data_IF_979887414963
#
_entry.id   IF_979887414963
#
_cell.length_a   1.000
_cell.length_b   1.000
_cell.length_c   1.000
_cell.angle_alpha   90.00
_cell.angle_beta   90.00
_cell.angle_gamma   90.00
#
_symmetry.space_group_name_H-M   'P 1'
#
loop_
_entity.id
_entity.type
_entity.pdbx_description
1 polymer ?
#
# COMPACT_ATOMS: atom_id res chain seq x y z
N UNK A 1 3.33 25.83 -21.89
CA UNK A 1 2.22 24.95 -22.85
C UNK A 1 1.54 24.36 -21.96
N UNK A 2 0.39 24.61 -21.78
CA UNK A 2 -0.89 23.82 -21.51
C UNK A 2 -0.92 22.64 -22.00
N UNK A 3 -0.77 21.42 -21.09
CA UNK A 3 -1.38 20.12 -21.38
C UNK A 3 -2.75 19.87 -22.07
N UNK A 4 -2.72 19.43 -23.12
CA UNK A 4 -3.86 19.12 -23.29
C UNK A 4 -4.15 17.29 -22.88
N UNK A 5 -5.32 17.64 -21.75
CA UNK A 5 -5.95 16.23 -21.47
C UNK A 5 -5.82 14.89 -22.40
N UNK A 6 -7.21 15.97 -23.93
CA UNK A 6 -7.68 15.53 -24.87
C UNK A 6 -6.76 14.71 -25.33
N UNK A 7 -5.78 15.12 -25.87
CA UNK A 7 -4.36 14.75 -26.92
C UNK A 7 -4.08 13.67 -26.49
N UNK A 8 -3.86 13.12 -24.59
CA UNK A 8 -3.07 12.00 -24.15
C UNK A 8 -4.17 10.82 -23.93
N UNK A 9 -5.48 11.32 -24.11
CA UNK A 9 -6.91 10.28 -24.39
C UNK A 9 -6.73 9.22 -25.11
N UNK A 10 -6.77 10.69 -26.46
CA UNK A 10 -6.88 10.38 -27.81
C UNK A 10 -5.70 9.20 -27.84
N UNK A 11 -4.49 9.43 -27.37
CA UNK A 11 -3.43 8.55 -27.83
C UNK A 11 -3.53 7.23 -26.76
N UNK A 12 -3.99 7.11 -25.81
CA UNK A 12 -4.04 6.31 -25.28
C UNK A 12 -5.79 5.11 -25.76
N UNK A 13 -6.49 5.44 -26.18
CA UNK A 13 -7.65 4.89 -27.40
C UNK A 13 -7.37 4.03 -28.33
N UNK A 14 -5.94 4.51 -28.96
CA UNK A 14 -5.17 3.82 -29.82
C UNK A 14 -5.24 2.34 -29.37
N UNK A 15 -4.90 2.19 -28.03
CA UNK A 15 -4.35 1.08 -28.02
C UNK A 15 -2.83 1.09 -28.04
N UNK A 16 -2.42 1.40 -28.79
CA UNK A 16 -0.71 1.12 -28.97
C UNK A 16 0.30 1.37 -28.05
N UNK A 17 0.99 0.37 -27.33
CA UNK A 17 1.67 0.56 -25.83
C UNK A 17 2.87 1.97 -25.84
N UNK A 18 3.36 2.02 -27.04
CA UNK A 18 4.79 3.42 -27.35
C UNK A 18 4.38 4.78 -27.20
N UNK A 19 2.88 4.44 -28.21
CA UNK A 19 1.79 6.00 -27.84
C UNK A 19 1.82 6.28 -26.86
N UNK A 20 0.83 5.18 -25.82
CA UNK A 20 0.54 5.26 -24.89
C UNK A 20 1.76 5.82 -23.90
N UNK A 21 3.04 5.23 -23.79
CA UNK A 21 3.86 5.36 -23.45
C UNK A 21 4.23 6.07 -22.94
N UNK A 22 4.49 7.04 -24.29
CA UNK A 22 4.81 8.47 -24.93
C UNK A 22 4.26 9.69 -23.90
N UNK A 23 2.77 9.23 -24.29
CA UNK A 23 2.02 10.66 -23.76
C UNK A 23 1.87 10.55 -22.21
N UNK A 24 1.53 9.41 -21.68
CA UNK A 24 1.89 9.10 -20.34
C UNK A 24 2.92 9.77 -19.53
N UNK A 25 4.48 9.12 -20.29
CA UNK A 25 5.42 10.33 -19.64
C UNK A 25 5.88 11.44 -19.70
N UNK A 26 4.94 11.87 -20.40
CA UNK A 26 4.59 14.06 -21.04
C UNK A 26 3.84 14.00 -19.98
N UNK A 27 2.64 13.43 -19.54
CA UNK A 27 1.84 13.74 -18.28
C UNK A 27 2.21 13.82 -17.26
N UNK A 28 2.92 12.93 -17.00
CA UNK A 28 3.62 12.14 -15.16
C UNK A 28 4.26 13.46 -15.21
N UNK A 29 5.48 13.81 -15.94
CA UNK A 29 6.84 14.27 -16.25
C UNK A 29 5.93 16.05 -15.45
N UNK A 30 4.72 16.45 -16.34
CA UNK A 30 3.92 17.87 -16.15
C UNK A 30 3.22 17.79 -14.70
N UNK A 31 2.79 16.81 -14.43
CA UNK A 31 1.38 16.40 -13.23
C UNK A 31 2.38 16.17 -11.79
N UNK A 32 3.83 15.75 -11.77
CA UNK A 32 4.34 14.84 -10.80
C UNK A 32 4.04 15.82 -9.50
N UNK A 33 4.17 16.78 -9.64
CA UNK A 33 4.41 17.88 -8.53
C UNK A 33 3.04 18.77 -8.34
N UNK A 34 1.99 18.40 -9.03
CA UNK A 34 0.72 19.18 -9.06
C UNK A 34 0.10 18.43 -7.80
N UNK A 35 -0.63 19.64 -7.29
CA UNK A 35 -1.86 19.40 -6.27
C UNK A 35 -2.59 19.96 -6.21
N UNK A 36 -2.63 20.62 -7.32
CA UNK A 36 -4.09 21.50 -7.78
C UNK A 36 -4.72 20.79 -9.02
N UNK A 37 -5.63 20.15 -9.22
CA UNK A 37 -6.13 19.99 -10.79
C UNK A 37 -7.26 21.01 -11.20
N UNK A 38 -7.35 21.08 -12.55
CA UNK A 38 -8.32 22.14 -12.90
C UNK A 38 -9.86 21.04 -12.45
N UNK A 39 -10.62 22.30 -11.94
CA UNK A 39 -12.09 22.31 -11.79
C UNK A 39 -12.37 21.88 -13.74
N UNK A 40 -13.88 21.03 -13.72
CA UNK A 40 -14.36 20.92 -15.51
C UNK A 40 -13.59 20.24 -15.75
N UNK A 41 -12.32 19.26 -15.58
CA UNK A 41 -11.81 18.31 -16.03
C UNK A 41 -11.59 16.85 -15.31
N UNK A 42 -12.76 16.71 -14.63
CA UNK A 42 -12.95 15.49 -13.66
C UNK A 42 -13.60 14.22 -15.10
N UNK A 43 -14.14 14.61 -15.53
CA UNK A 43 -15.19 13.40 -16.27
C UNK A 43 -13.37 13.04 -16.93
N UNK A 44 -13.10 13.73 -18.02
CA UNK A 44 -11.76 13.29 -18.38
C UNK A 44 -10.74 12.49 -17.71
N UNK A 45 -10.47 12.66 -16.38
CA UNK A 45 -9.53 12.25 -15.52
C UNK A 45 -9.78 10.82 -15.15
N UNK A 46 -11.29 10.80 -14.78
CA UNK A 46 -11.70 8.98 -14.92
C UNK A 46 -11.50 8.78 -15.93
N UNK A 47 -12.44 9.24 -16.86
CA UNK A 47 -11.75 8.24 -18.50
C UNK A 47 -10.63 7.64 -18.36
N UNK A 48 -9.37 8.39 -18.43
CA UNK A 48 -8.07 8.69 -18.63
C UNK A 48 -7.29 7.38 -17.02
N UNK A 49 -8.38 7.70 -16.15
CA UNK A 49 -7.89 6.61 -14.74
C UNK A 49 -8.98 5.08 -15.40
N UNK A 50 -9.37 5.12 -16.05
CA UNK A 50 -10.31 3.89 -16.52
C UNK A 50 -9.21 3.38 -17.83
N UNK A 51 -8.77 4.20 -18.54
CA UNK A 51 -8.02 3.76 -20.07
C UNK A 51 -6.60 2.75 -19.49
N UNK A 52 -6.14 3.70 -18.46
CA UNK A 52 -4.57 2.92 -17.55
C UNK A 52 -4.86 2.12 -16.85
N UNK A 53 -6.14 1.67 -16.29
CA UNK A 53 -6.35 0.79 -15.47
C UNK A 53 -6.82 -0.54 -16.37
N UNK A 54 -7.07 -0.33 -17.67
CA UNK A 54 -7.18 -1.23 -18.81
C UNK A 54 -5.98 -1.93 -19.53
N UNK A 55 -5.03 -1.11 -19.42
CA UNK A 55 -3.68 -1.61 -19.98
C UNK A 55 -2.70 -2.30 -18.68
N UNK A 56 -2.49 -1.85 -18.06
CA UNK A 56 -2.31 -2.81 -16.63
C UNK A 56 -2.80 -4.07 -16.02
N UNK A 57 -4.08 -4.21 -17.15
CA UNK A 57 -4.43 -5.49 -17.46
C UNK A 57 -3.97 -6.49 -18.49
N UNK A 58 -3.34 -5.54 -19.39
CA UNK A 58 -2.33 -6.22 -20.42
C UNK A 58 -1.31 -6.86 -20.17
N UNK A 59 -0.49 -7.56 -21.20
CA UNK A 59 1.07 -7.48 -20.74
C UNK A 59 1.96 -6.23 -21.95
N UNK A 60 2.44 -5.92 -20.95
CA UNK A 60 3.15 -4.35 -21.36
C UNK A 60 4.12 -4.49 -21.15
N UNK A 61 5.36 -3.87 -21.59
CA UNK A 61 6.91 -3.49 -21.31
C UNK A 61 6.96 -2.80 -19.80
N UNK A 62 7.81 -3.19 -18.88
CA UNK A 62 7.68 -2.48 -17.34
C UNK A 62 7.76 -0.70 -17.54
N UNK A 63 8.22 -0.04 -18.15
CA UNK A 63 8.51 1.39 -18.39
C UNK A 63 6.54 1.33 -18.49
N UNK A 64 5.99 1.23 -19.61
CA UNK A 64 4.82 1.10 -20.07
C UNK A 64 4.16 1.07 -18.39
N UNK A 65 4.38 -0.28 -17.94
CA UNK A 65 3.45 -0.42 -16.53
C UNK A 65 3.52 0.70 -15.13
N UNK A 66 4.82 1.36 -15.26
CA UNK A 66 5.71 2.38 -14.41
C UNK A 66 4.06 3.21 -14.73
N UNK A 67 4.71 3.78 -16.31
CA UNK A 67 4.28 4.91 -16.81
C UNK A 67 2.80 5.08 -16.20
N UNK A 68 1.72 3.85 -15.88
CA UNK A 68 0.54 4.16 -15.88
C UNK A 68 0.14 4.30 -14.33
N UNK A 69 1.02 3.42 -13.59
CA UNK A 69 1.12 3.57 -12.34
C UNK A 69 1.84 4.64 -11.63
N UNK A 70 2.42 5.34 -12.07
CA UNK A 70 2.33 7.00 -12.35
C UNK A 70 1.61 7.77 -12.16
N UNK A 71 0.99 7.89 -13.30
CA UNK A 71 -0.29 8.24 -13.69
C UNK A 71 -1.51 7.83 -12.82
N UNK A 72 -1.89 6.55 -12.19
CA UNK A 72 -3.01 6.70 -11.54
C UNK A 72 -2.61 7.11 -10.09
N UNK A 73 -0.65 7.27 -9.39
CA UNK A 73 -0.66 8.08 -8.18
C UNK A 73 -0.89 8.98 -8.71
N UNK A 74 -0.82 10.27 -9.40
CA UNK A 74 -1.60 11.49 -9.74
C UNK A 74 -2.84 11.34 -9.77
N UNK A 75 -3.46 11.22 -10.37
CA UNK A 75 -4.92 11.11 -10.95
C UNK A 75 -5.38 10.88 -9.04
N UNK A 76 -5.44 9.87 -8.41
CA UNK A 76 -5.54 9.62 -6.84
C UNK A 76 -4.97 10.65 -6.06
N UNK A 77 -4.64 11.18 -6.23
CA UNK A 77 -4.75 12.60 -5.27
C UNK A 77 -5.81 13.68 -5.53
N UNK A 78 -6.59 13.70 -6.47
CA UNK A 78 -8.16 14.47 -7.02
C UNK A 78 -8.91 13.49 -6.18
N UNK A 79 -9.44 13.76 -5.42
CA UNK A 79 -10.56 13.21 -4.05
C UNK A 79 -11.82 13.09 -5.09
N UNK A 80 -12.30 13.78 -6.21
CA UNK A 80 -13.04 14.12 -7.01
C UNK A 80 -13.28 13.23 -8.09
N UNK A 81 -11.97 12.80 -8.37
CA UNK A 81 -11.66 11.75 -9.95
C UNK A 81 -11.37 10.47 -9.21
N UNK A 82 -11.70 9.81 -7.91
CA UNK A 82 -11.11 8.50 -7.31
C UNK A 82 -11.90 7.33 -7.96
N UNK A 83 -13.29 7.74 -8.73
CA UNK A 83 -14.35 6.88 -8.74
C UNK A 83 -13.56 5.44 -9.73
N UNK A 84 -12.66 5.52 -10.69
CA UNK A 84 -12.27 4.03 -11.16
C UNK A 84 -11.70 3.36 -10.47
N UNK A 85 -10.71 4.35 -9.58
CA UNK A 85 -9.60 3.76 -8.89
C UNK A 85 -10.10 2.92 -7.49
N UNK A 86 -11.50 3.40 -7.22
CA UNK A 86 -12.27 2.31 -5.74
C UNK A 86 -12.73 1.60 -5.98
N UNK A 87 -13.18 0.68 -7.34
CA UNK A 87 -13.68 -0.79 -7.46
C UNK A 87 -12.96 -1.41 -6.92
N UNK A 88 -13.57 -2.60 -6.60
CA UNK A 88 -12.96 -4.09 -6.36
C UNK A 88 -11.71 -4.64 -7.33
N UNK A 89 -12.11 -4.47 -8.39
CA UNK A 89 -12.03 -5.16 -9.78
C UNK A 89 -10.19 -3.98 -9.85
N UNK A 90 -10.40 -2.93 -9.95
CA UNK A 90 -9.43 -1.53 -10.11
C UNK A 90 -8.42 -1.82 -8.88
N UNK A 91 -9.10 -2.32 -7.34
CA UNK A 91 -7.73 -2.65 -6.74
C UNK A 91 -7.23 -4.20 -6.57
N UNK A 92 -7.83 -5.37 -7.07
CA UNK A 92 -7.41 -6.22 -7.58
C UNK A 92 -6.26 -6.44 -8.82
N UNK A 93 -6.41 -5.50 -9.37
CA UNK A 93 -5.15 -4.82 -10.22
C UNK A 93 -4.09 -4.41 -9.55
N UNK A 94 -4.40 -3.27 -8.33
CA UNK A 94 -2.94 -2.60 -8.39
C UNK A 94 -2.24 -3.39 -7.24
N UNK A 95 -3.11 -4.44 -6.70
CA UNK A 95 -2.71 -5.41 -5.40
C UNK A 95 -1.73 -6.80 -5.70
N UNK A 96 -2.24 -7.08 -7.51
CA UNK A 96 -1.35 -8.14 -8.10
C UNK A 96 0.00 -7.03 -8.59
N UNK A 97 -0.20 -5.88 -9.06
CA UNK A 97 1.31 -4.91 -9.24
C UNK A 97 1.81 -4.57 -8.55
N UNK A 98 1.20 -4.52 -7.14
CA UNK A 98 2.04 -4.54 -5.63
C UNK A 98 2.78 -5.88 -5.35
N UNK A 99 2.83 -6.93 -5.94
CA UNK A 99 3.30 -8.32 -5.63
C UNK A 99 2.35 -8.64 -4.26
N UNK A 100 1.18 -8.71 -3.60
CA UNK A 100 0.50 -8.67 -2.86
C UNK A 100 -0.61 -9.67 -3.31
N UNK A 101 -1.38 -9.95 -4.33
CA UNK A 101 -2.15 -11.06 -4.54
C UNK A 101 -2.03 -12.44 -4.11
N UNK A 102 -2.88 -12.91 -3.68
CA UNK A 102 -2.96 -14.56 -3.63
C UNK A 102 -3.89 -15.00 -4.20
N UNK A 103 -2.99 -16.21 -5.19
CA UNK A 103 -4.08 -16.87 -6.11
C UNK A 103 -2.96 -18.22 -6.41
N UNK A 104 -3.31 -19.05 -6.50
CA UNK A 104 -3.24 -20.73 -6.79
C UNK A 104 -3.14 -20.28 -8.23
N UNK A 105 -1.93 -20.69 -9.18
CA UNK A 105 -2.15 -21.29 -10.58
C UNK A 105 -1.25 -20.57 -11.54
N UNK A 106 -0.63 -19.31 -11.14
CA UNK A 106 0.36 -18.86 -11.83
C UNK A 106 1.77 -18.23 -10.87
N UNK A 107 2.73 -19.08 -11.04
CA UNK A 107 4.12 -18.57 -10.29
C UNK A 107 3.90 -16.86 -10.80
N UNK A 108 3.65 -15.77 -9.93
CA UNK A 108 4.11 -14.37 -10.35
C UNK A 108 5.61 -14.38 -11.00
N UNK A 109 5.92 -14.52 -11.90
CA UNK A 109 7.05 -13.25 -12.07
C UNK A 109 7.51 -12.23 -10.79
N UNK A 110 7.90 -11.95 -10.10
CA UNK A 110 7.55 -10.84 -9.08
C UNK A 110 7.75 -9.97 -10.19
N UNK A 111 7.13 -9.08 -9.88
CA UNK A 111 7.07 -7.43 -10.53
C UNK A 111 8.46 -6.73 -10.50
N UNK A 112 9.08 -5.97 -11.35
CA UNK A 112 10.06 -5.04 -10.96
C UNK A 112 9.80 -4.60 -10.19
N UNK A 113 10.60 -4.60 -8.91
CA UNK A 113 11.02 -3.63 -7.65
C UNK A 113 10.26 -2.16 -7.95
N UNK A 114 10.55 -1.38 -9.17
CA UNK A 114 10.23 -0.15 -8.97
C UNK A 114 8.54 -0.23 -9.54
N UNK A 115 8.35 -1.29 -10.11
CA UNK A 115 6.54 -1.40 -10.54
C UNK A 115 5.61 -1.68 -9.46
N UNK A 116 6.32 -2.32 -8.07
CA UNK A 116 5.84 -2.34 -6.89
C UNK A 116 6.20 -1.13 -5.91
N UNK A 117 7.01 -0.79 -5.94
CA UNK A 117 7.15 0.46 -5.05
C UNK A 117 6.05 1.86 -5.74
N UNK A 118 5.83 1.60 -7.12
CA UNK A 118 5.28 2.80 -7.58
C UNK A 118 3.37 2.06 -7.07
N UNK A 119 3.01 0.83 -7.42
CA UNK A 119 1.57 0.18 -6.83
C UNK A 119 1.32 0.57 -5.51
N UNK A 120 2.51 0.15 -4.91
CA UNK A 120 1.86 0.30 -3.23
C UNK A 120 1.96 1.94 -3.12
N UNK A 121 2.74 2.93 -3.51
CA UNK A 121 1.90 4.36 -3.41
C UNK A 121 0.29 4.58 -4.00
N UNK A 122 0.19 4.31 -5.26
CA UNK A 122 -1.52 4.04 -5.49
C UNK A 122 -1.71 3.51 -4.66
N UNK A 123 -2.12 2.58 -3.92
CA UNK A 123 -2.98 2.01 -2.82
C UNK A 123 -3.05 2.84 -1.47
N UNK A 124 -1.47 3.04 -1.30
CA UNK A 124 -1.48 4.17 -0.09
C UNK A 124 -2.19 5.05 -0.41
N UNK A 125 -2.41 6.21 -1.59
CA UNK A 125 -3.62 7.23 -1.76
C UNK A 125 -5.07 6.44 -1.96
N UNK A 126 -5.23 5.48 -2.62
CA UNK A 126 -6.63 5.59 -2.83
C UNK A 126 -7.33 4.93 -1.57
N UNK A 127 -6.58 3.86 -0.91
CA UNK A 127 -6.77 3.53 0.35
C UNK A 127 -7.39 4.79 1.69
N UNK A 128 -6.05 5.68 1.47
CA UNK A 128 -6.31 6.61 2.28
C UNK A 128 -7.40 7.67 2.44
N UNK A 129 -7.90 7.90 1.08
CA UNK A 129 -9.33 8.87 0.14
C UNK A 129 -10.40 8.20 0.05
N UNK A 130 -10.52 6.79 -0.32
CA UNK A 130 -11.77 6.40 -0.29
C UNK A 130 -12.51 5.00 0.57
N UNK A 131 -13.41 4.99 1.17
CA UNK A 131 -13.80 3.86 2.23
C UNK A 131 -14.23 2.87 1.26
N UNK A 132 -15.20 3.17 -0.30
CA UNK A 132 -15.21 1.74 -1.09
C UNK A 132 -13.66 0.97 -1.46
N UNK A 133 -12.57 1.72 -1.45
CA UNK A 133 -11.51 0.89 -1.78
C UNK A 133 -10.83 0.64 -0.50
N UNK A 134 -10.99 1.28 0.73
CA UNK A 134 -11.14 0.25 2.40
C UNK A 134 -11.44 -1.05 2.09
N UNK A 135 -13.03 -0.82 1.87
CA UNK A 135 -14.08 -2.11 1.73
C UNK A 135 -13.57 -3.32 1.04
N UNK A 136 -13.44 -2.66 -0.43
CA UNK A 136 -12.56 -3.87 -1.87
C UNK A 136 -11.25 -4.54 -1.02
N UNK A 137 -10.22 -3.63 -0.39
CA UNK A 137 -9.14 -3.59 0.18
C UNK A 137 -9.21 -5.06 1.25
N UNK A 138 -10.34 -4.72 2.33
CA UNK A 138 -10.23 -6.00 2.87
C UNK A 138 -11.01 -7.34 2.44
N UNK A 139 -11.57 -6.83 2.06
CA UNK A 139 -12.05 -8.43 1.13
C UNK A 139 -11.46 -8.92 0.11
N UNK A 140 -10.24 -8.17 -0.04
CA UNK A 140 -9.31 -9.30 -1.23
C UNK A 140 -8.41 -9.51 -0.19
N UNK A 141 -8.18 -9.24 0.72
CA UNK A 141 -7.61 -10.25 2.09
C UNK A 141 -6.08 -8.76 1.75
N UNK A 142 -6.01 -7.93 1.49
CA UNK A 142 -5.13 -7.21 1.40
C UNK A 142 -3.55 -7.20 2.48
N UNK A 143 -4.62 -6.89 3.79
CA UNK A 143 -3.60 -7.68 5.09
C UNK A 143 -3.15 -8.36 5.18
N UNK A 144 -3.64 -9.86 4.49
CA UNK A 144 -3.07 -11.12 4.72
C UNK A 144 -1.63 -11.16 3.97
N UNK A 145 -1.86 -10.29 2.22
CA UNK A 145 -0.72 -10.16 1.21
C UNK A 145 0.81 -9.15 2.05
N UNK A 146 0.09 -8.23 2.60
CA UNK A 146 1.21 -7.15 3.76
C UNK A 146 1.98 -8.10 4.61
N UNK A 147 1.36 -8.67 5.86
CA UNK A 147 1.37 -9.42 6.53
C UNK A 147 2.46 -10.59 5.83
N UNK A 148 2.43 -11.74 5.08
CA UNK A 148 3.03 -12.16 4.27
C UNK A 148 4.36 -11.67 3.95
N UNK A 149 4.46 -10.42 3.08
CA UNK A 149 5.99 -9.77 2.39
C UNK A 149 6.25 -9.43 4.44
N UNK A 150 5.69 -8.82 5.24
CA UNK A 150 6.45 -8.36 6.31
C UNK A 150 6.69 -9.07 7.23
N UNK A 151 6.52 -11.06 6.88
CA UNK A 151 8.01 -12.16 7.47
C UNK A 151 8.77 -11.89 6.66
N UNK A 152 9.10 -11.63 5.50
CA UNK A 152 10.20 -11.27 4.92
C UNK A 152 11.45 -10.22 5.08
N UNK A 153 10.60 -9.57 6.37
CA UNK A 153 11.71 -8.27 6.57
C UNK A 153 13.00 -8.40 6.63
N UNK A 154 13.59 -9.53 6.29
CA UNK A 154 15.17 -9.61 6.33
C UNK A 154 15.39 -10.14 4.66
N UNK A 155 14.74 -10.30 3.65
CA UNK A 155 15.40 -10.95 3.15
C UNK A 155 15.43 -9.76 1.75
N UNK A 156 16.99 -10.01 1.28
CA UNK A 156 17.68 -8.83 0.58
C UNK A 156 16.78 -8.65 -0.55
N UNK A 157 16.02 -9.24 -1.67
CA UNK A 157 15.26 -9.37 -2.67
C UNK A 157 14.61 -7.28 -2.20
N UNK A 158 13.78 -7.33 -1.13
CA UNK A 158 13.14 -6.02 -0.68
C UNK A 158 14.09 -5.01 -0.51
N UNK A 159 13.49 -3.97 -1.50
CA UNK A 159 14.32 -2.78 -0.90
C UNK A 159 14.12 -1.97 0.16
N UNK A 160 14.47 -0.69 0.09
CA UNK A 160 14.11 -0.25 1.51
C UNK A 160 12.52 0.31 1.46
N UNK A 161 12.27 0.90 0.15
CA UNK A 161 11.19 1.82 -0.38
C UNK A 161 9.63 0.79 0.01
N UNK A 162 10.35 -0.80 -0.94
CA UNK A 162 9.00 -1.52 -0.84
C UNK A 162 8.55 -1.52 0.55
N UNK A 163 9.52 -2.03 1.51
CA UNK A 163 9.14 -2.12 2.87
C UNK A 163 8.46 -0.80 4.13
N UNK A 164 8.94 0.35 3.39
CA UNK A 164 9.06 1.45 3.96
C UNK A 164 6.59 1.75 3.58
N UNK A 165 6.89 1.58 2.02
CA UNK A 165 5.11 1.57 1.93
C UNK A 165 4.21 0.26 1.95
N UNK A 166 4.65 -0.65 2.14
CA UNK A 166 4.09 -2.23 2.83
C UNK A 166 3.53 -1.41 4.44
N UNK A 167 4.18 -0.67 5.03
CA UNK A 167 4.34 -0.55 6.57
C UNK A 167 3.29 0.25 6.59
N UNK A 168 3.67 1.41 5.35
CA UNK A 168 2.60 2.43 5.35
C UNK A 168 1.52 2.33 5.10
N UNK A 169 0.81 1.10 4.40
CA UNK A 169 0.06 0.91 3.69
C UNK A 169 -0.89 -0.12 4.63
N UNK A 170 -0.14 -0.65 5.52
CA UNK A 170 -0.29 -1.57 6.71
C UNK A 170 -1.12 -0.67 7.68
N UNK A 171 -0.54 0.30 8.10
CA UNK A 171 -0.32 1.68 9.04
C UNK A 171 -2.37 1.87 8.82
N UNK A 172 -2.28 2.45 7.24
CA UNK A 172 -3.50 2.93 6.67
C UNK A 172 -4.93 2.20 6.84
N UNK A 173 -4.81 0.75 6.19
CA UNK A 173 -5.52 0.04 6.39
C UNK A 173 -5.94 -0.23 7.57
N UNK A 174 -5.14 -0.41 8.69
CA UNK A 174 -5.56 -1.11 9.85
C UNK A 174 -6.21 0.24 10.94
N UNK A 175 -5.25 1.37 10.98
CA UNK A 175 -5.98 2.82 11.17
C UNK A 175 -7.56 2.78 11.07
N UNK A 176 -7.99 2.57 9.95
CA UNK A 176 -8.90 3.28 9.38
C UNK A 176 -10.03 2.11 9.33
N UNK A 177 -9.88 0.71 8.97
CA UNK A 177 -10.56 -0.23 9.39
C UNK A 177 -10.30 -1.49 10.68
N UNK A 178 -11.55 -1.03 11.31
CA UNK A 178 -11.22 -1.88 12.65
C UNK A 178 -11.24 -3.43 12.39
N UNK A 179 -11.93 -4.14 11.79
CA UNK A 179 -12.12 -5.65 11.18
C UNK A 179 -10.62 -5.98 10.61
N UNK A 180 -9.89 -5.48 9.95
CA UNK A 180 -8.65 -5.67 8.98
C UNK A 180 -7.25 -5.50 10.44
N UNK A 181 -7.61 -4.22 11.65
CA UNK A 181 -6.83 -4.31 12.51
C UNK A 181 -7.49 -5.33 13.48
N UNK A 182 -8.57 -5.97 13.93
CA UNK A 182 -8.60 -6.81 14.52
C UNK A 182 -8.07 -8.70 13.75
N UNK A 183 -8.07 -8.34 12.59
CA UNK A 183 -7.28 -9.74 11.55
C UNK A 183 -5.78 -9.53 12.28
N UNK A 184 -4.77 -8.76 11.31
CA UNK A 184 -3.71 -8.47 11.68
C UNK A 184 -3.77 -8.92 13.42
N UNK A 185 -4.23 -8.21 14.36
CA UNK A 185 -3.69 -8.07 15.62
C UNK A 185 -3.88 -9.97 16.71
N UNK A 186 -5.21 -10.40 15.76
CA UNK A 186 -5.25 -12.01 16.28
C UNK A 186 -5.03 -13.23 15.50
N UNK A 187 -5.47 -12.97 14.36
CA UNK A 187 -5.56 -14.19 12.84
C UNK A 187 -3.21 -14.06 12.59
N UNK A 188 -3.31 -12.81 12.52
CA UNK A 188 -1.50 -12.68 11.60
C UNK A 188 -0.68 -12.91 12.48
N UNK A 189 -0.74 -12.76 14.09
CA UNK A 189 0.61 -12.31 14.69
C UNK A 189 1.00 -10.95 14.87
N UNK A 190 0.17 -9.94 14.32
CA UNK A 190 0.98 -8.76 14.45
C UNK A 190 1.61 -8.26 15.21
N UNK A 191 1.50 -8.32 16.34
CA UNK A 191 2.25 -7.70 17.13
C UNK A 191 3.62 -8.39 17.01
N UNK A 192 4.08 -9.78 17.33
CA UNK A 192 5.05 -10.36 17.04
C UNK A 192 5.25 -10.10 15.83
N UNK A 193 4.80 -9.85 14.47
CA UNK A 193 5.56 -9.81 12.76
C UNK A 193 5.78 -8.36 13.03
N UNK A 194 5.30 -7.23 13.50
CA UNK A 194 5.76 -5.91 13.70
C UNK A 194 7.35 -5.54 14.73
N UNK A 195 7.24 -6.62 15.40
CA UNK A 195 8.22 -6.55 16.96
C UNK A 195 9.34 -6.97 16.30
N UNK A 196 9.34 -8.19 15.37
CA UNK A 196 10.31 -8.63 14.16
C UNK A 196 10.83 -7.68 13.25
N UNK A 197 9.41 -7.39 12.24
CA UNK A 197 10.13 -5.97 11.70
C UNK A 197 10.80 -4.86 12.26
N UNK A 198 10.53 -4.37 13.68
CA UNK A 198 11.33 -3.21 13.61
C UNK A 198 12.71 -3.82 14.36
N UNK A 199 12.99 -5.09 15.04
CA UNK A 199 13.94 -5.56 15.29
C UNK A 199 15.19 -5.82 14.22
N UNK A 200 14.54 -6.11 13.26
CA UNK A 200 15.10 -6.15 11.72
C UNK A 200 15.78 -4.77 11.15
N UNK A 201 14.80 -3.42 11.58
CA UNK A 201 15.23 -2.40 11.09
C UNK A 201 16.21 -2.15 12.22
N UNK A 202 15.99 -1.85 13.98
CA UNK A 202 17.30 -2.00 14.47
C UNK A 202 18.21 -2.35 14.49
N UNK A 203 18.81 -3.39 13.74
CA UNK A 203 19.48 -4.55 14.05
C UNK A 203 20.32 -3.74 12.90
N UNK A 204 19.62 -3.51 11.56
CA UNK A 204 20.82 -2.49 10.45
C UNK A 204 21.21 -1.49 10.98
N UNK A 205 20.98 -1.37 11.96
CA UNK A 205 21.19 0.36 12.45
C UNK A 205 22.83 0.34 13.37
N UNK A 206 23.27 -0.56 13.83
CA UNK A 206 24.44 -0.84 14.37
C UNK A 206 24.86 -0.81 15.72
N UNK A 207 25.72 -1.35 16.65
CA UNK A 207 25.37 -1.84 17.48
C UNK A 207 25.74 -1.11 18.69
N UNK A 208 24.58 -0.77 19.22
CA UNK A 208 24.19 0.55 20.57
C UNK A 208 23.19 -0.87 21.47
N UNK A 209 23.33 -1.90 21.00
CA UNK A 209 22.36 -2.99 21.25
C UNK A 209 22.86 -4.04 22.68
N UNK A 210 23.80 -4.04 23.14
CA UNK A 210 24.04 -4.60 24.32
C UNK A 210 23.87 -3.82 25.40
N UNK A 211 23.42 -2.53 25.65
CA UNK A 211 23.22 -1.91 26.61
C UNK A 211 21.34 -2.30 27.17
N UNK A 212 20.71 -2.73 26.36
CA UNK A 212 19.04 -3.13 26.28
C UNK A 212 18.70 -3.95 26.89
N UNK A 213 19.17 -4.99 26.15
CA UNK A 213 18.83 -6.51 26.54
C UNK A 213 19.06 -6.47 27.88
N UNK A 214 20.03 -5.78 28.98
CA UNK A 214 20.57 -6.71 30.02
C UNK A 214 19.59 -5.63 30.98
N UNK A 215 19.04 -4.17 30.50
CA UNK A 215 18.35 -3.46 31.39
C UNK A 215 16.61 -4.36 31.04
N UNK A 216 16.43 -4.77 29.68
CA UNK A 216 14.43 -5.38 30.11
C UNK A 216 14.52 -6.72 30.80
N UNK A 217 15.58 -7.65 31.17
CA UNK A 217 15.63 -8.36 32.08
C UNK A 217 15.55 -8.04 33.08
N UNK A 218 16.31 -7.27 33.84
CA UNK A 218 15.94 -6.29 35.10
C UNK A 218 14.60 -6.02 35.48
N UNK A 219 14.14 -5.48 33.95
CA UNK A 219 12.66 -4.50 34.49
C UNK A 219 11.56 -5.71 34.85
N UNK A 220 11.79 -6.98 33.98
CA UNK A 220 10.76 -7.86 33.69
C UNK A 220 10.99 -8.55 35.67
N UNK A 221 12.04 -8.76 35.84
CA UNK A 221 11.78 -9.00 37.58
C UNK A 221 11.72 -8.42 38.29
N UNK A 222 11.13 -7.23 38.55
CA UNK A 222 11.09 -5.89 39.13
C UNK A 222 9.42 -5.78 38.97
N UNK A 223 8.80 -6.00 38.21
CA UNK A 223 7.30 -5.70 38.28
C UNK A 223 6.25 -6.48 38.60
N UNK A 224 5.82 -6.14 39.99
CA UNK A 224 5.01 -6.63 40.93
C UNK A 224 4.24 -7.66 40.02
N UNK A 225 3.61 -8.66 40.35
CA UNK A 225 2.63 -9.23 39.62
C UNK A 225 1.59 -8.94 40.36
N UNK A 226 0.28 -8.48 39.34
CA UNK A 226 -1.06 -7.66 39.90
C UNK A 226 -1.92 -9.21 40.10
N UNK A 227 -1.75 -9.06 41.08
CA UNK A 227 -2.38 -10.45 41.88
C UNK A 227 -4.02 -10.52 42.17
N UNK A 228 -4.30 -11.47 41.29
CA UNK A 228 -5.71 -12.25 41.54
C UNK A 228 -5.88 -12.61 43.23
N UNK A 229 -7.02 -11.52 43.94
CA UNK A 229 -7.51 -11.50 45.20
C UNK A 229 -8.54 -10.61 45.64
N UNK A 230 -9.83 -11.01 45.31
CA UNK A 230 -11.40 -11.24 45.78
C UNK A 230 -11.52 -10.12 46.68
N UNK A 231 -12.44 -9.39 46.86
CA UNK A 231 -13.50 -8.91 47.28
C UNK A 231 -13.60 -9.64 49.20
N UNK A 232 -13.17 -9.15 50.01
CA UNK A 232 -13.51 -9.60 51.63
C UNK A 232 -14.12 -7.93 52.14
N UNK A 233 -15.04 -7.88 52.42
CA UNK A 233 -16.00 -7.47 52.98
C UNK A 233 -15.54 -7.76 54.74
N UNK A 234 -15.26 -6.82 55.80
CA UNK A 234 -16.24 -7.66 57.11
C UNK A 234 -16.57 -6.13 57.91
N UNK A 235 -18.32 -5.84 57.74
CA UNK A 235 -18.71 -5.62 59.23
C UNK A 235 -18.77 -4.43 60.41
N UNK A 236 -19.39 -3.53 60.06
CA UNK A 236 -20.23 -2.84 61.60
C UNK A 236 -19.25 -2.21 62.08
N UNK A 237 -19.11 -0.82 62.64
CA UNK A 237 -20.09 -0.06 64.09
C UNK A 237 -20.35 0.80 63.97
#
# INVERSE_FOLDING_TARGET
MKMDLNAIIEKMETGDQDAALTALQTFNKEKSQCFSFTPGEEEDREHLGELVLGFLERDLQPSCQLACLETIRILSRDKKSLLPFATRHAMQILIRHAGLGQGEGFTPEIPDLEVIVEALKCLCNIVFNSEAAQEAGAELQLIVGLAERLKQCREPQWNHDVRFFDLRLTFLITALRVDVRAQLARELRGVSLLSEALDARLASAGPTRTRWRVQASTAAQSCPRWGDRRRSEPWRS
#
